data_IF_657609979041
#
_entry.id   IF_657609979041
#
_cell.length_a   1.000
_cell.length_b   1.000
_cell.length_c   1.000
_cell.angle_alpha   90.00
_cell.angle_beta   90.00
_cell.angle_gamma   90.00
#
_symmetry.space_group_name_H-M   'P 1'
#
loop_
_entity.id
_entity.type
_entity.pdbx_description
1 polymer ?
#
# COMPACT_ATOMS: atom_id res chain seq x y z
N UNK A 1 5.37 -3.47 -3.86
CA UNK A 1 5.36 -2.82 -4.84
C UNK A 1 6.14 -2.75 -6.02
N UNK A 2 6.00 -2.73 -6.91
CA UNK A 2 6.88 -3.15 -8.26
C UNK A 2 7.37 -1.76 -8.56
N UNK A 3 6.63 -0.76 -8.47
CA UNK A 3 6.72 0.88 -8.88
C UNK A 3 7.10 1.83 -8.30
N UNK A 4 8.14 2.31 -7.83
CA UNK A 4 8.19 3.38 -7.04
C UNK A 4 7.78 4.22 -7.09
N UNK A 5 7.33 5.19 -8.06
CA UNK A 5 7.05 6.67 -8.73
C UNK A 5 5.47 6.30 -8.61
N UNK A 6 4.92 4.98 -8.95
CA UNK A 6 3.31 4.81 -8.62
C UNK A 6 3.19 5.12 -7.27
N UNK A 7 3.92 4.72 -5.91
CA UNK A 7 3.58 4.90 -4.96
C UNK A 7 3.82 6.08 -4.12
N UNK A 8 5.06 6.69 -4.71
CA UNK A 8 5.48 7.74 -4.22
C UNK A 8 4.21 8.83 -4.98
N UNK A 9 3.99 9.33 -5.99
CA UNK A 9 2.91 9.92 -6.11
C UNK A 9 1.56 9.76 -5.73
N UNK A 10 0.96 8.37 -5.50
CA UNK A 10 -0.18 8.03 -4.42
C UNK A 10 0.13 8.74 -2.88
N UNK A 11 1.03 8.44 -2.30
CA UNK A 11 1.43 8.83 -1.31
C UNK A 11 1.34 10.61 -0.78
N UNK A 12 1.70 11.45 -1.92
CA UNK A 12 1.71 12.44 -2.07
C UNK A 12 0.15 13.08 -2.31
N UNK A 13 -0.33 12.46 -3.55
CA UNK A 13 -1.48 12.87 -3.45
C UNK A 13 -2.83 12.54 -2.28
N UNK A 14 -2.27 11.62 -1.63
CA UNK A 14 -2.97 11.22 -0.88
C UNK A 14 -3.08 11.96 0.58
N UNK A 15 -1.82 12.77 0.91
CA UNK A 15 -1.74 14.06 1.35
C UNK A 15 -2.61 15.65 1.08
N UNK A 16 -2.15 15.57 -0.45
CA UNK A 16 -2.95 16.83 -1.13
C UNK A 16 -4.00 17.38 -0.75
N UNK A 17 -4.15 18.57 0.10
CA UNK A 17 -5.10 18.96 0.07
C UNK A 17 -5.98 19.32 -1.38
N UNK A 18 -4.57 20.01 -1.87
CA UNK A 18 -5.59 20.35 -3.45
C UNK A 18 -6.21 19.25 -4.02
N UNK A 19 -5.28 18.14 -4.11
CA UNK A 19 -5.50 17.10 -5.66
C UNK A 19 -7.08 16.90 -4.60
N UNK A 20 -7.02 16.62 -3.03
CA UNK A 20 -8.93 16.23 -2.80
C UNK A 20 -9.55 16.67 -3.24
N UNK A 21 -9.31 18.50 -2.72
CA UNK A 21 -10.47 19.48 -3.74
C UNK A 21 -10.83 19.23 -4.80
N UNK A 22 -9.33 19.18 -6.22
CA UNK A 22 -9.82 19.35 -7.51
C UNK A 22 -10.47 17.84 -7.89
N UNK A 23 -10.18 17.15 -7.60
CA UNK A 23 -10.39 15.85 -8.04
C UNK A 23 -11.30 14.66 -7.30
N UNK A 24 -11.11 14.90 -5.69
CA UNK A 24 -11.70 14.41 -4.95
C UNK A 24 -12.97 14.33 -4.33
N UNK A 25 -13.44 15.76 -4.63
CA UNK A 25 -14.48 16.46 -3.65
C UNK A 25 -14.82 16.28 -2.47
N UNK A 26 -13.16 16.84 -1.97
CA UNK A 26 -12.84 16.44 -0.14
C UNK A 26 -12.90 17.93 0.11
N UNK A 27 -13.15 18.75 1.26
CA UNK A 27 -12.61 19.62 1.62
C UNK A 27 -11.09 19.54 2.64
N UNK A 28 -10.63 18.21 3.02
CA UNK A 28 -9.22 17.78 3.46
C UNK A 28 -8.74 16.58 2.75
N UNK A 29 -7.19 16.69 2.84
CA UNK A 29 -6.65 15.54 2.50
C UNK A 29 -6.95 14.38 2.60
N UNK A 30 -6.67 12.96 1.94
CA UNK A 30 -7.58 11.70 3.03
C UNK A 30 -6.51 11.38 3.80
N UNK A 31 -4.91 11.50 4.18
CA UNK A 31 -4.11 11.35 5.11
C UNK A 31 -2.83 11.32 4.60
N UNK A 32 -2.24 10.97 5.43
CA UNK A 32 -0.54 10.63 5.57
C UNK A 32 -0.40 9.14 5.66
N UNK A 33 0.90 8.87 4.96
CA UNK A 33 1.28 7.55 4.90
C UNK A 33 2.86 7.39 5.89
N UNK A 34 2.56 6.81 6.85
CA UNK A 34 3.93 6.62 7.94
C UNK A 34 4.96 5.59 7.09
N UNK A 35 5.77 6.29 6.44
CA UNK A 35 6.97 5.77 5.45
C UNK A 35 7.73 4.51 6.13
N UNK A 36 7.87 4.68 7.90
CA UNK A 36 8.39 3.65 8.48
C UNK A 36 8.08 2.42 8.93
N UNK A 37 5.98 2.67 8.43
CA UNK A 37 5.29 1.62 8.29
C UNK A 37 4.96 0.61 6.95
N UNK A 38 5.72 1.44 6.25
CA UNK A 38 5.65 1.24 4.44
C UNK A 38 6.24 0.52 4.10
N UNK A 39 6.08 -1.34 3.26
CA UNK A 39 7.01 -2.07 3.37
C UNK A 39 8.42 -2.56 4.01
N UNK A 40 8.44 -2.37 4.89
CA UNK A 40 9.18 -2.80 5.81
C UNK A 40 10.14 -3.77 6.06
N UNK A 41 9.59 -5.13 5.25
CA UNK A 41 10.48 -6.07 4.77
C UNK A 41 10.94 -5.69 3.29
N UNK A 42 10.69 -5.19 2.00
CA UNK A 42 11.49 -4.72 1.38
C UNK A 42 9.84 -4.65 0.38
N UNK A 43 10.10 -4.03 -0.86
CA UNK A 43 9.08 -3.92 -1.86
C UNK A 43 9.49 -5.09 -3.02
N UNK A 44 8.46 -5.48 -4.48
CA UNK A 44 8.67 -5.50 -5.25
C UNK A 44 10.22 -5.19 -6.10
N UNK A 45 10.60 -4.12 -5.92
CA UNK A 45 11.96 -3.47 -6.32
C UNK A 45 12.76 -4.18 -6.32
N UNK A 46 12.66 -4.37 -4.99
CA UNK A 46 13.94 -5.49 -3.93
C UNK A 46 13.64 -6.96 -3.98
N UNK A 47 12.94 -7.44 -4.34
CA UNK A 47 11.88 -8.68 -3.77
C UNK A 47 11.45 -9.78 -5.19
N UNK A 48 11.48 -8.40 -5.95
CA UNK A 48 10.84 -9.17 -7.93
C UNK A 48 9.24 -9.07 -7.26
N UNK A 49 8.47 -9.46 -9.05
CA UNK A 49 7.33 -9.03 -9.39
C UNK A 49 6.65 -9.94 -9.87
N UNK A 50 6.52 -11.41 -9.38
CA UNK A 50 6.20 -12.59 -10.56
C UNK A 50 4.49 -12.25 -10.34
N UNK A 51 3.96 -11.53 -11.10
CA UNK A 51 2.68 -11.23 -11.38
C UNK A 51 1.95 -11.82 -10.61
N UNK A 52 1.29 -13.07 -10.70
CA UNK A 52 0.01 -13.80 -10.26
C UNK A 52 0.32 -13.97 -8.72
N UNK A 53 1.93 -14.56 -8.60
CA UNK A 53 2.48 -14.76 -7.17
C UNK A 53 2.39 -13.50 -6.11
N UNK A 54 2.40 -12.11 -6.46
CA UNK A 54 3.10 -10.98 -5.70
C UNK A 54 1.54 -10.44 -4.73
N UNK A 55 0.59 -10.73 -5.13
CA UNK A 55 -0.66 -10.27 -3.84
C UNK A 55 -0.72 -11.59 -2.74
N UNK A 56 -0.72 -12.85 -3.33
CA UNK A 56 -0.15 -13.87 -1.99
C UNK A 56 0.83 -13.66 -1.48
N UNK A 57 2.62 -13.33 -2.06
CA UNK A 57 3.75 -13.43 -1.11
C UNK A 57 3.54 -11.41 -0.48
N UNK A 58 2.51 -10.55 -0.98
CA UNK A 58 2.66 -9.61 -0.30
C UNK A 58 1.87 -10.02 1.13
N UNK A 59 0.36 -10.57 1.19
CA UNK A 59 -0.26 -11.65 1.85
C UNK A 59 0.79 -12.00 3.21
N UNK A 60 1.35 -12.96 2.51
CA UNK A 60 2.07 -13.90 3.60
C UNK A 60 3.21 -12.92 3.98
N UNK A 61 3.63 -12.10 3.51
CA UNK A 61 4.70 -10.94 4.21
C UNK A 61 4.28 -10.53 5.16
N UNK A 62 3.14 -9.59 5.05
CA UNK A 62 2.57 -8.64 5.80
C UNK A 62 1.60 -9.15 7.23
N UNK A 63 1.16 -10.85 7.14
CA UNK A 63 0.91 -11.50 8.30
C UNK A 63 2.04 -11.73 9.02
N UNK A 64 3.03 -12.31 8.49
CA UNK A 64 4.32 -12.59 9.60
C UNK A 64 4.98 -11.38 10.15
N UNK A 65 5.09 -10.38 9.30
CA UNK A 65 5.43 -9.14 9.81
C UNK A 65 4.79 -8.24 11.46
N UNK A 66 3.23 -8.82 11.26
CA UNK A 66 2.27 -8.23 12.40
C UNK A 66 2.39 -9.34 13.17
N UNK A 67 2.71 -10.60 12.91
CA UNK A 67 2.79 -11.21 14.49
C UNK A 67 4.15 -11.19 14.59
N UNK A 68 5.19 -10.65 14.04
CA UNK A 68 6.68 -10.56 14.56
C UNK A 68 6.63 -9.35 15.55
N UNK A 69 5.97 -8.68 15.19
CA UNK A 69 5.94 -7.01 16.06
C UNK A 69 4.98 -6.67 16.57
N UNK A 70 4.25 -8.05 16.92
CA UNK A 70 2.67 -8.20 17.55
C UNK A 70 2.33 -6.94 17.60
N UNK A 71 2.01 -6.54 16.46
CA UNK A 71 0.66 -5.78 15.96
C UNK A 71 -0.60 -6.55 15.15
N UNK A 72 -1.81 -5.82 15.00
CA UNK A 72 -3.02 -6.72 15.15
C UNK A 72 -3.43 -6.63 13.09
N UNK A 73 -3.64 -5.37 13.27
CA UNK A 73 -3.78 -4.69 12.04
C UNK A 73 -3.09 -4.57 10.92
N UNK A 74 -3.51 -4.65 9.28
CA UNK A 74 -2.78 -4.76 8.41
C UNK A 74 -3.11 -4.14 6.69
N UNK A 75 -2.62 -3.37 5.96
CA UNK A 75 -3.63 -2.88 4.90
C UNK A 75 -1.79 -3.64 3.95
N UNK A 76 -3.46 -3.90 2.62
CA UNK A 76 -2.33 -4.55 1.46
C UNK A 76 -3.12 -3.46 0.17
N UNK A 77 -2.26 -2.70 -1.07
CA UNK A 77 -2.53 -2.26 -1.86
C UNK A 77 -2.18 -2.94 -2.65
N UNK A 78 -3.07 -3.31 -4.06
CA UNK A 78 -1.77 -3.30 -5.48
C UNK A 78 -2.76 -2.80 -6.30
N UNK A 79 -2.04 -2.21 -7.60
CA UNK A 79 -2.37 -2.02 -8.88
C UNK A 79 -2.73 -3.44 -9.99
N UNK A 80 -3.23 -2.86 -10.97
CA UNK A 80 -3.41 -3.99 -11.80
C UNK A 80 -3.88 -3.64 -13.22
N UNK A 81 -3.21 -3.96 -14.21
CA UNK A 81 -3.48 -3.76 -15.81
C UNK A 81 -5.06 -3.37 -15.95
N UNK A 82 -5.08 -2.70 -16.90
CA UNK A 82 -6.64 -1.88 -17.51
C UNK A 82 -7.26 -1.53 -16.70
N UNK A 83 -6.25 -0.29 -15.61
CA UNK A 83 -6.96 0.61 -14.35
C UNK A 83 -7.41 0.01 -13.31
N UNK A 84 -6.88 -0.88 -13.09
CA UNK A 84 -7.57 -2.00 -11.67
C UNK A 84 -6.74 -1.87 -10.58
N UNK A 85 -7.19 -2.13 -9.28
CA UNK A 85 -7.11 -1.38 -8.39
C UNK A 85 -7.78 -3.04 -7.01
N UNK A 86 -6.91 -3.19 -6.06
CA UNK A 86 -7.28 -3.78 -5.06
C UNK A 86 -6.49 -3.76 -3.32
N UNK A 87 -7.77 -3.70 -2.78
CA UNK A 87 -7.31 -3.43 -1.37
C UNK A 87 -7.75 -4.46 -0.23
N UNK A 88 -6.49 -4.67 0.61
CA UNK A 88 -7.35 -5.84 1.81
C UNK A 88 -6.73 -5.43 2.99
N UNK A 89 -7.68 -5.35 3.80
CA UNK A 89 -7.45 -4.78 5.16
C UNK A 89 -7.56 -6.47 5.81
N UNK A 90 -6.13 -6.44 6.69
CA UNK A 90 -6.41 -7.84 7.48
C UNK A 90 -6.14 -7.62 8.92
N UNK A 91 -6.35 -8.98 9.57
CA UNK A 91 -6.45 -9.18 11.33
C UNK A 91 -5.95 -9.98 11.85
N UNK A 92 -5.07 -10.40 12.54
CA UNK A 92 -4.18 -11.31 13.25
C UNK A 92 -4.67 -11.21 14.42
N UNK A 93 -5.08 -12.70 14.80
CA UNK A 93 -5.80 -13.42 15.57
C UNK A 93 -4.34 -13.57 16.95
#
# INVERSE_FOLDING_TARGET
EAFAAQVLSNVQALESKEFAKTHLNRSAAVGDVDMDRLNISGSSISLGHPFAATGTRQLTQLLHDLKRMNKTTGLISACAAGGLGAAMIVEVA
#
